data_IF_157367537545
#
_entry.id   IF_157367537545
#
_cell.length_a   1.000
_cell.length_b   1.000
_cell.length_c   1.000
_cell.angle_alpha   90.00
_cell.angle_beta   90.00
_cell.angle_gamma   90.00
#
_symmetry.space_group_name_H-M   'P 1'
#
loop_
_entity.id
_entity.type
_entity.pdbx_description
1 polymer ?
#
# COMPACT_ATOMS: atom_id res chain seq x y z
N UNK A 1 13.90 23.36 0.55
CA UNK A 1 15.73 22.55 1.09
C UNK A 1 14.89 21.90 2.52
N UNK A 2 15.12 20.77 3.15
CA UNK A 2 15.23 20.12 4.21
C UNK A 2 16.65 19.71 4.31
N UNK A 3 16.66 19.80 6.17
CA UNK A 3 18.00 18.62 6.07
C UNK A 3 17.54 18.14 7.61
N UNK A 4 18.19 16.73 8.06
CA UNK A 4 17.90 16.17 9.16
C UNK A 4 19.49 16.15 10.29
N UNK A 5 19.52 17.07 11.33
CA UNK A 5 21.17 17.02 11.51
C UNK A 5 21.26 15.86 12.55
N UNK A 6 19.88 14.68 12.86
CA UNK A 6 20.06 13.43 13.51
C UNK A 6 20.84 12.51 12.78
N UNK A 7 19.88 12.43 11.71
CA UNK A 7 20.24 11.58 10.28
C UNK A 7 20.98 11.47 9.13
N UNK A 8 21.27 13.05 9.08
CA UNK A 8 21.41 13.59 7.74
C UNK A 8 20.87 13.23 6.37
N UNK A 9 19.51 12.82 6.87
CA UNK A 9 18.66 12.38 5.75
C UNK A 9 18.32 14.41 4.96
N UNK A 10 18.41 14.78 3.71
CA UNK A 10 17.74 15.96 3.26
C UNK A 10 17.54 16.60 1.94
N UNK A 11 17.53 17.24 1.11
CA UNK A 11 16.78 16.86 0.18
C UNK A 11 15.82 18.65 -0.41
N UNK A 12 15.66 17.86 -1.47
CA UNK A 12 14.31 19.16 -2.19
C UNK A 12 13.05 18.79 -1.75
N UNK A 13 11.94 19.28 -2.43
CA UNK A 13 10.41 17.95 -1.97
C UNK A 13 10.14 17.16 -2.75
N UNK A 14 11.12 17.31 -4.04
CA UNK A 14 10.86 15.51 -4.71
C UNK A 14 11.54 14.57 -4.01
N UNK A 15 12.52 14.73 -3.46
CA UNK A 15 13.16 13.84 -2.15
C UNK A 15 12.67 13.60 -0.65
N UNK A 16 11.95 15.14 -0.32
CA UNK A 16 11.50 14.36 0.50
C UNK A 16 9.94 13.38 0.51
N UNK A 17 9.05 13.63 -0.88
CA UNK A 17 8.08 13.06 -0.77
C UNK A 17 8.70 11.57 -1.22
N UNK A 18 9.84 11.33 -2.25
CA UNK A 18 10.10 10.14 -2.36
C UNK A 18 10.09 9.31 -1.47
N UNK A 19 11.29 9.73 -0.43
CA UNK A 19 11.37 9.20 0.84
C UNK A 19 10.51 8.94 1.77
N UNK A 20 9.09 9.69 2.40
CA UNK A 20 8.29 9.65 3.18
C UNK A 20 7.19 8.84 2.47
N UNK A 21 6.59 8.79 1.27
CA UNK A 21 5.90 8.02 0.89
C UNK A 21 6.41 7.13 -0.04
N UNK A 22 7.41 6.44 0.17
CA UNK A 22 8.87 5.48 -0.17
C UNK A 22 7.82 5.46 -2.27
N UNK A 23 8.43 6.99 -2.68
CA UNK A 23 7.86 7.11 -4.40
C UNK A 23 8.85 6.76 -4.98
N UNK A 24 8.97 6.58 -5.84
CA UNK A 24 10.16 6.47 -7.59
C UNK A 24 9.66 7.96 -7.59
N UNK A 25 10.91 8.64 -8.04
CA UNK A 25 10.95 9.90 -9.22
C UNK A 25 10.12 10.12 -9.74
N UNK A 26 9.35 9.04 -10.42
CA UNK A 26 8.12 9.83 -11.06
C UNK A 26 6.81 9.23 -10.68
N UNK A 27 6.73 8.67 -9.92
CA UNK A 27 5.71 8.83 -8.85
C UNK A 27 5.63 9.97 -7.96
N UNK A 28 6.75 10.41 -7.38
CA UNK A 28 6.74 11.98 -6.73
C UNK A 28 6.49 13.38 -7.64
N UNK A 29 7.21 13.34 -9.19
CA UNK A 29 7.12 14.26 -9.72
C UNK A 29 5.56 14.08 -9.67
N UNK A 30 4.62 12.94 -10.59
CA UNK A 30 3.33 12.67 -10.76
C UNK A 30 2.05 13.46 -9.84
N UNK A 31 2.99 12.79 -8.52
CA UNK A 31 2.21 13.25 -7.37
C UNK A 31 1.82 14.96 -7.04
N UNK A 32 3.41 15.57 -7.14
CA UNK A 32 3.57 16.92 -6.98
C UNK A 32 3.08 17.17 -8.45
N UNK A 33 2.80 17.12 -9.19
CA UNK A 33 2.12 18.01 -10.50
C UNK A 33 0.54 18.31 -10.38
N UNK A 34 0.30 16.86 -9.92
CA UNK A 34 -1.16 16.32 -9.83
C UNK A 34 -2.12 17.81 -8.57
N UNK A 35 -0.86 18.11 -7.20
CA UNK A 35 -1.17 18.61 -6.15
C UNK A 35 -1.31 20.16 -7.30
N UNK A 36 -0.32 20.46 -7.75
CA UNK A 36 -0.29 21.87 -8.39
C UNK A 36 -0.76 22.11 -9.48
N UNK A 37 -1.78 20.82 -10.00
CA UNK A 37 -2.57 21.29 -11.32
C UNK A 37 -1.78 21.99 -12.57
N UNK A 38 -0.46 20.84 -12.60
CA UNK A 38 0.73 21.30 -13.48
C UNK A 38 0.46 19.82 -14.21
N UNK A 39 0.49 20.55 -16.09
CA UNK A 39 0.46 18.96 -16.45
C UNK A 39 2.00 18.06 -17.06
N UNK A 40 2.26 17.04 -16.48
CA UNK A 40 3.49 16.51 -17.30
C UNK A 40 3.54 15.80 -18.94
N UNK A 41 4.59 16.16 -19.45
CA UNK A 41 4.81 15.99 -20.96
C UNK A 41 5.03 13.96 -20.91
N UNK A 42 4.72 13.77 -21.70
CA UNK A 42 4.23 12.23 -22.07
C UNK A 42 5.80 12.00 -22.25
N UNK A 43 6.36 11.30 -21.30
CA UNK A 43 8.05 10.92 -21.23
C UNK A 43 7.60 9.35 -21.65
N UNK A 44 8.38 8.95 -22.98
CA UNK A 44 8.26 7.92 -23.55
C UNK A 44 9.67 7.21 -22.57
N UNK A 45 9.15 5.96 -21.87
CA UNK A 45 9.63 5.08 -20.95
C UNK A 45 10.32 3.92 -21.75
N UNK A 46 11.70 3.93 -21.28
CA UNK A 46 12.42 2.20 -22.44
C UNK A 46 11.03 0.99 -21.88
N UNK A 47 11.68 0.22 -22.68
CA UNK A 47 10.75 -1.11 -22.35
C UNK A 47 11.11 -1.42 -20.95
N UNK A 48 11.97 -2.00 -20.89
CA UNK A 48 12.67 -1.78 -19.26
C UNK A 48 11.57 -1.29 -17.96
N UNK A 49 11.91 -0.20 -18.33
CA UNK A 49 10.82 0.92 -17.28
C UNK A 49 9.61 0.63 -17.44
N UNK A 50 8.79 0.33 -18.22
CA UNK A 50 7.53 0.29 -18.74
C UNK A 50 7.22 -1.24 -17.78
N UNK A 51 8.48 -2.49 -18.32
CA UNK A 51 8.03 -3.71 -17.51
C UNK A 51 7.83 -3.41 -16.03
N UNK A 52 8.68 -3.30 -15.16
CA UNK A 52 9.42 -2.92 -14.00
C UNK A 52 8.03 -2.13 -13.97
N UNK A 53 7.37 -0.68 -13.97
CA UNK A 53 6.00 -0.18 -13.64
C UNK A 53 5.09 -0.91 -13.42
N UNK A 54 4.99 -1.73 -14.73
CA UNK A 54 3.68 -2.70 -15.25
C UNK A 54 3.37 -3.72 -13.42
N UNK A 55 4.89 -4.14 -13.39
CA UNK A 55 5.08 -5.19 -12.22
C UNK A 55 5.03 -4.78 -11.02
N UNK A 56 5.27 -3.19 -10.43
CA UNK A 56 5.01 -2.74 -9.49
C UNK A 56 3.03 -2.46 -9.12
N UNK A 57 2.86 -2.07 -10.27
CA UNK A 57 1.77 -2.11 -10.38
C UNK A 57 0.84 -2.68 -10.24
N UNK A 58 0.82 -4.13 -10.61
CA UNK A 58 0.24 -5.38 -10.01
C UNK A 58 0.46 -5.78 -8.69
N UNK A 59 1.80 -5.62 -8.07
CA UNK A 59 2.09 -5.81 -6.46
C UNK A 59 1.33 -5.03 -5.95
N UNK A 60 0.64 -3.61 -5.87
CA UNK A 60 0.31 -2.71 -5.42
C UNK A 60 -1.37 -3.26 -5.15
N UNK A 61 -1.64 -4.09 -6.48
CA UNK A 61 -3.53 -4.57 -6.71
C UNK A 61 -3.11 -5.31 -5.82
N UNK A 62 -2.57 -6.37 -5.88
CA UNK A 62 -2.25 -7.83 -4.99
C UNK A 62 -2.45 -6.80 -3.48
N UNK A 63 -1.03 -6.14 -2.67
CA UNK A 63 -1.40 -5.81 -1.72
C UNK A 63 -2.89 -5.59 -1.27
N UNK A 64 -3.58 -4.29 -2.24
CA UNK A 64 -4.61 -3.74 -1.63
C UNK A 64 -5.45 -4.58 -1.48
N UNK A 65 -6.03 -6.27 -2.48
CA UNK A 65 -6.77 -7.34 -2.20
C UNK A 65 -6.32 -7.89 -1.11
N UNK A 66 -5.18 -8.14 -0.90
CA UNK A 66 -4.65 -8.57 0.29
C UNK A 66 -5.04 -8.01 1.70
N UNK A 67 -5.01 -6.50 1.56
CA UNK A 67 -5.62 -5.74 2.65
C UNK A 67 -7.38 -5.65 2.65
N UNK A 68 -7.99 -6.01 1.89
CA UNK A 68 -9.28 -5.88 1.99
C UNK A 68 -9.50 -7.36 2.38
N UNK A 69 -8.94 -7.91 1.85
CA UNK A 69 -9.24 -9.54 2.45
C UNK A 69 -9.02 -9.80 3.96
N UNK A 70 -7.77 -9.38 4.42
CA UNK A 70 -7.65 -9.70 5.35
C UNK A 70 -8.62 -8.04 6.70
N UNK A 71 -8.68 -7.40 6.27
CA UNK A 71 -10.13 -6.01 6.98
C UNK A 71 -11.64 -7.37 6.91
N UNK A 72 -11.97 -8.03 5.59
CA UNK A 72 -13.13 -8.74 5.52
C UNK A 72 -12.84 -9.74 6.47
N UNK A 73 -11.81 -10.49 7.01
CA UNK A 73 -11.70 -12.07 7.27
C UNK A 73 -11.86 -11.18 8.98
N UNK A 74 -11.50 -10.20 9.58
CA UNK A 74 -11.57 -9.25 10.96
C UNK A 74 -13.11 -8.98 11.16
N UNK A 75 -14.14 -8.99 10.13
CA UNK A 75 -15.22 -9.01 10.45
C UNK A 75 -16.67 -9.93 10.02
N UNK A 76 -15.93 -11.22 10.10
CA UNK A 76 -16.39 -12.57 10.27
C UNK A 76 -16.11 -13.23 11.17
N UNK A 77 -17.03 -14.30 11.66
CA UNK A 77 -16.95 -14.68 12.65
C UNK A 77 -15.91 -14.67 13.57
N UNK A 78 -14.84 -15.64 12.40
CA UNK A 78 -13.51 -16.47 12.78
C UNK A 78 -12.37 -14.82 13.07
N UNK A 79 -12.74 -13.90 12.64
CA UNK A 79 -11.93 -12.64 13.43
C UNK A 79 -12.64 -12.24 14.63
N UNK A 80 -13.49 -12.88 15.23
CA UNK A 80 -14.21 -12.04 16.25
C UNK A 80 -12.87 -12.03 17.93
N UNK A 81 -12.15 -12.43 17.87
CA UNK A 81 -11.31 -12.50 18.63
C UNK A 81 -10.37 -11.42 18.37
N UNK A 82 -9.80 -10.91 17.35
CA UNK A 82 -9.01 -10.09 16.21
C UNK A 82 -9.69 -8.97 17.21
N UNK A 83 -10.95 -8.60 16.71
CA UNK A 83 -11.96 -7.57 16.93
C UNK A 83 -11.73 -7.23 18.13
N UNK A 84 -11.87 -8.22 18.79
CA UNK A 84 -12.66 -7.86 20.35
C UNK A 84 -11.41 -7.39 20.51
N UNK A 85 -10.05 -7.97 20.67
CA UNK A 85 -8.61 -7.63 20.88
C UNK A 85 -8.63 -6.24 20.50
N UNK A 86 -8.64 -5.47 19.23
CA UNK A 86 -9.03 -4.38 18.69
C UNK A 86 -9.82 -3.45 20.03
N UNK A 87 -11.39 -3.59 19.98
CA UNK A 87 -12.09 -2.45 20.71
C UNK A 87 -11.76 -2.69 22.51
N UNK A 88 -11.23 -4.13 23.13
CA UNK A 88 -11.41 -4.34 24.53
C UNK A 88 -10.17 -4.02 24.83
N UNK A 89 -9.19 -4.38 24.61
CA UNK A 89 -7.68 -4.08 25.03
C UNK A 89 -7.03 -3.41 24.72
N UNK A 90 -7.36 -3.01 23.03
CA UNK A 90 -6.25 -1.63 22.66
C UNK A 90 -7.66 -0.17 22.66
N UNK A 91 -8.62 -0.70 23.02
CA UNK A 91 -9.72 0.93 22.76
C UNK A 91 -9.70 1.56 21.59
N UNK A 92 -9.62 0.47 20.10
CA UNK A 92 -9.71 1.22 19.12
C UNK A 92 -11.09 1.60 18.73
N UNK A 93 -11.20 2.42 18.00
CA UNK A 93 -12.62 2.60 17.63
C UNK A 93 -13.15 1.95 16.22
N UNK A 94 -14.07 1.25 15.54
CA UNK A 94 -14.02 1.12 14.25
C UNK A 94 -13.73 2.31 13.00
N UNK A 95 -13.63 3.24 13.07
CA UNK A 95 -12.99 4.37 12.24
C UNK A 95 -11.49 4.51 12.71
N UNK A 96 -10.88 4.17 13.24
CA UNK A 96 -9.38 3.78 13.62
C UNK A 96 -8.56 2.49 12.89
N UNK A 97 -9.71 1.40 13.11
CA UNK A 97 -9.46 -0.04 12.64
C UNK A 97 -9.46 -0.08 11.08
N UNK A 98 -10.66 1.17 10.37
CA UNK A 98 -10.63 1.54 9.02
C UNK A 98 -9.49 1.72 8.06
N UNK A 99 -9.36 3.50 8.84
CA UNK A 99 -8.26 3.67 8.59
C UNK A 99 -6.86 3.36 8.37
N UNK A 100 -6.54 2.89 9.66
CA UNK A 100 -5.18 2.17 9.47
C UNK A 100 -4.85 0.66 8.72
N UNK A 101 -6.30 0.35 8.07
CA UNK A 101 -6.29 -0.85 7.20
C UNK A 101 -6.02 -2.45 8.13
N UNK A 102 -6.30 -1.80 9.64
CA UNK A 102 -6.12 -3.49 10.89
C UNK A 102 -7.22 -4.73 9.80
N UNK A 103 -6.42 -5.64 9.92
CA UNK A 103 -7.52 -7.38 9.50
C UNK A 103 -6.95 -8.19 10.38
N UNK A 104 -7.76 -9.37 9.62
CA UNK A 104 -7.48 -10.52 11.00
C UNK A 104 -7.03 -11.83 9.88
N UNK A 105 -5.93 -12.62 10.45
CA UNK A 105 -5.34 -13.65 9.12
C UNK A 105 -5.63 -14.98 9.94
N UNK A 106 -6.25 -15.89 9.03
CA UNK A 106 -6.95 -17.17 9.48
C UNK A 106 -6.24 -17.86 10.29
N UNK A 107 -6.17 -19.10 10.84
CA UNK A 107 -5.63 -19.90 11.19
C UNK A 107 -4.65 -20.76 10.27
N UNK A 108 -5.12 -21.04 9.01
CA UNK A 108 -5.17 -21.75 7.86
C UNK A 108 -3.87 -20.47 6.98
N UNK A 109 -3.23 -21.52 6.56
CA UNK A 109 -2.00 -20.95 5.64
C UNK A 109 -2.11 -20.53 4.15
N UNK A 110 -3.25 -20.70 3.83
CA UNK A 110 -3.42 -20.48 2.56
C UNK A 110 -4.35 -19.89 1.89
N UNK A 111 -5.54 -19.78 2.57
CA UNK A 111 -6.20 -19.06 2.39
C UNK A 111 -6.09 -17.53 1.62
N UNK A 112 -5.74 -16.92 1.85
CA UNK A 112 -5.28 -15.63 1.31
C UNK A 112 -4.44 -15.98 -0.26
N UNK A 113 -3.96 -16.92 -0.50
CA UNK A 113 -3.57 -17.68 -1.69
C UNK A 113 -4.50 -18.30 -2.90
N UNK A 114 -5.35 -18.82 -1.80
CA UNK A 114 -7.09 -19.65 -3.03
C UNK A 114 -7.34 -18.23 -3.07
N UNK A 115 -7.52 -17.26 -2.19
CA UNK A 115 -8.34 -16.57 -2.74
C UNK A 115 -8.18 -15.42 -3.48
N UNK A 116 -6.35 -15.05 -3.84
CA UNK A 116 -6.26 -13.89 -4.95
C UNK A 116 -6.11 -15.64 -6.11
N UNK A 117 -6.04 -16.61 -6.15
CA UNK A 117 -5.84 -17.49 -7.11
C UNK A 117 -7.38 -17.49 -7.75
N UNK A 118 -8.36 -17.03 -7.44
CA UNK A 118 -9.79 -17.15 -7.19
C UNK A 118 -10.07 -15.40 -7.99
N UNK A 119 -9.33 -14.54 -7.94
CA UNK A 119 -9.77 -13.30 -7.99
C UNK A 119 -9.29 -13.29 -9.63
N UNK A 120 -8.40 -14.30 -10.47
CA UNK A 120 -7.76 -14.02 -11.85
C UNK A 120 -5.92 -13.80 -11.38
N UNK A 121 -6.04 -13.30 -9.99
CA UNK A 121 -4.23 -13.01 -9.80
C UNK A 121 -3.46 -14.17 -10.43
N UNK A 122 -3.14 -14.42 -11.40
CA UNK A 122 -2.56 -15.52 -12.43
C UNK A 122 -0.94 -15.24 -11.20
N UNK A 123 -0.40 -16.45 -10.60
CA UNK A 123 0.89 -15.97 -10.28
C UNK A 123 1.76 -16.27 -11.44
N UNK A 124 2.27 -14.97 -11.30
CA UNK A 124 3.22 -14.60 -12.57
C UNK A 124 4.42 -14.28 -11.76
N UNK A 125 4.31 -14.76 -10.56
CA UNK A 125 5.54 -14.62 -9.46
C UNK A 125 6.03 -15.93 -8.85
#
# INVERSE_FOLDING_TARGET
>A
MYYCFGCGAGGNVLTFVMEYENYTFQEALTALADRAGVSLPKMEYSKEAREQAEFRSRLLEVNKLAANYFYYQLKQPQGKAGYEYFKEKRGLTDETILRFGLGYSNKTSDDLYRFLREKAMRTAF
#
